data_IF_463549521293
#
_entry.id   IF_463549521293
#
_cell.length_a   1.000
_cell.length_b   1.000
_cell.length_c   1.000
_cell.angle_alpha   90.00
_cell.angle_beta   90.00
_cell.angle_gamma   90.00
#
_symmetry.space_group_name_H-M   'P 1'
#
loop_
_entity.id
_entity.type
_entity.pdbx_description
1 polymer ?
#
# COMPACT_ATOMS: atom_id res chain seq x y z
N UNK A 1 10.85 -2.76 2.13
CA UNK A 1 10.92 -3.64 1.79
C UNK A 1 9.10 -4.61 1.26
N UNK A 2 9.12 -5.47 1.58
CA UNK A 2 7.41 -6.01 1.22
C UNK A 2 7.29 -6.97 2.88
N UNK A 3 5.97 -6.64 2.84
CA UNK A 3 5.27 -7.05 4.15
C UNK A 3 5.42 -6.73 5.34
N UNK A 4 5.89 -5.63 5.44
CA UNK A 4 6.16 -4.37 6.93
C UNK A 4 5.12 -3.35 7.33
N UNK A 5 4.09 -3.57 6.79
CA UNK A 5 2.60 -2.96 6.86
C UNK A 5 2.70 -1.57 6.59
N UNK A 6 3.42 -1.29 5.59
CA UNK A 6 3.22 0.12 4.75
C UNK A 6 1.73 0.88 4.80
N UNK A 7 0.77 -0.44 4.61
CA UNK A 7 -0.68 0.79 4.51
C UNK A 7 -1.14 0.79 5.63
N UNK A 8 -0.75 -0.64 6.82
CA UNK A 8 -0.72 0.13 8.27
C UNK A 8 -0.39 1.35 8.87
N UNK A 9 0.97 1.46 8.60
CA UNK A 9 1.84 2.64 8.94
C UNK A 9 0.58 4.02 8.75
N UNK A 10 0.12 3.99 7.26
CA UNK A 10 -0.75 5.31 7.23
C UNK A 10 -2.11 5.46 7.43
N UNK A 11 -2.52 3.47 8.07
CA UNK A 11 -3.88 3.79 8.48
C UNK A 11 -3.75 4.37 9.94
N UNK A 12 -2.40 4.06 10.92
CA UNK A 12 -2.41 4.40 12.10
C UNK A 12 -1.97 5.77 12.59
N UNK A 13 -1.28 6.93 11.11
CA UNK A 13 -0.85 8.29 10.99
C UNK A 13 -2.43 9.06 10.62
N UNK A 14 -3.32 8.13 10.16
CA UNK A 14 -4.64 8.87 9.66
C UNK A 14 -5.35 9.09 10.74
N UNK A 15 -5.20 7.46 11.77
CA UNK A 15 -5.92 8.15 13.14
C UNK A 15 -5.50 8.55 14.50
N UNK A 16 -4.17 8.76 14.38
CA UNK A 16 -4.27 9.50 15.48
C UNK A 16 -3.82 11.09 14.97
N UNK A 17 -3.67 11.42 13.49
CA UNK A 17 -3.69 12.66 13.42
C UNK A 17 -5.65 13.75 13.03
N UNK A 18 -5.97 12.42 13.66
CA UNK A 18 -7.61 12.31 13.33
C UNK A 18 -8.03 13.09 11.94
N UNK A 19 -7.21 12.75 10.36
CA UNK A 19 -7.69 12.87 9.11
C UNK A 19 -8.51 11.66 8.37
N UNK A 20 -8.44 12.12 7.52
CA UNK A 20 -8.90 10.81 6.69
C UNK A 20 -8.20 10.04 5.72
N UNK A 21 -8.38 8.63 5.16
CA UNK A 21 -7.31 7.80 4.44
C UNK A 21 -8.48 7.61 3.38
N UNK A 22 -7.51 7.68 2.21
CA UNK A 22 -8.30 7.29 0.66
C UNK A 22 -6.85 6.25 0.27
N UNK A 23 -7.27 4.84 -0.15
CA UNK A 23 -6.16 4.27 -0.37
C UNK A 23 -6.35 3.49 -1.35
N UNK A 24 -5.66 3.34 -2.68
CA UNK A 24 -5.43 2.54 -3.38
C UNK A 24 -4.18 1.66 -3.73
N UNK A 25 -4.33 0.55 -4.44
CA UNK A 25 -3.23 -0.11 -5.28
C UNK A 25 -3.12 0.27 -6.24
N UNK A 26 -2.27 0.99 -6.98
CA UNK A 26 -2.20 1.18 -8.46
C UNK A 26 -2.51 0.32 -9.57
N UNK A 27 -1.89 -0.62 -8.96
CA UNK A 27 -1.81 -1.70 -10.31
C UNK A 27 -2.90 -2.60 -10.65
N UNK A 28 -4.07 -2.31 -9.85
CA UNK A 28 -5.31 -2.85 -10.31
C UNK A 28 -6.33 -1.82 -10.98
N UNK A 29 -5.58 -0.19 -11.59
CA UNK A 29 -6.21 0.67 -12.37
C UNK A 29 -5.70 0.48 -13.85
N UNK A 30 -6.54 0.73 -14.40
CA UNK A 30 -6.78 0.78 -15.69
C UNK A 30 -6.34 2.63 -16.04
N UNK A 31 -5.90 2.78 -17.35
CA UNK A 31 -5.52 3.96 -17.15
C UNK A 31 -6.86 4.77 -17.76
N UNK A 32 -8.31 4.21 -17.70
CA UNK A 32 -9.42 5.11 -18.31
C UNK A 32 -10.27 5.02 -16.71
N UNK A 33 -10.45 4.17 -15.79
CA UNK A 33 -10.00 4.45 -14.69
C UNK A 33 -9.41 5.37 -13.54
N UNK A 34 -8.36 5.39 -14.05
CA UNK A 34 -7.59 6.10 -13.08
C UNK A 34 -7.73 7.51 -13.46
N UNK A 35 -7.65 8.27 -14.68
CA UNK A 35 -8.01 9.13 -15.65
C UNK A 35 -9.19 9.96 -15.41
N UNK A 36 -10.58 8.78 -15.91
CA UNK A 36 -11.57 9.17 -16.20
C UNK A 36 -12.23 8.83 -17.73
N UNK A 37 -13.28 8.57 -18.13
CA UNK A 37 -13.46 8.47 -19.54
C UNK A 37 -13.58 9.60 -20.23
N UNK A 38 -13.26 9.98 -21.54
CA UNK A 38 -13.25 11.16 -22.44
C UNK A 38 -14.87 11.24 -22.69
N UNK A 39 -15.61 12.13 -22.70
CA UNK A 39 -16.76 12.64 -23.64
C UNK A 39 -16.73 14.02 -23.87
N UNK A 40 -17.82 14.10 -25.06
CA UNK A 40 -17.91 14.87 -25.98
C UNK A 40 -18.39 16.04 -25.15
N UNK A 41 -18.51 17.50 -25.02
CA UNK A 41 -19.13 18.75 -24.41
C UNK A 41 -19.36 19.71 -25.33
N UNK A 42 -20.32 20.28 -25.71
CA UNK A 42 -20.36 21.50 -26.40
C UNK A 42 -19.82 22.62 -25.75
N UNK A 43 -19.07 23.73 -26.46
CA UNK A 43 -18.62 25.01 -25.58
C UNK A 43 -18.89 25.88 -26.09
N UNK A 44 -18.91 27.44 -26.34
CA UNK A 44 -19.14 28.61 -26.65
C UNK A 44 -17.78 29.32 -26.64
N UNK A 45 -17.02 29.70 -28.15
CA UNK A 45 -16.32 30.42 -28.02
C UNK A 45 -16.39 31.72 -28.66
N UNK A 46 -16.34 32.74 -28.56
CA UNK A 46 -15.92 33.63 -29.43
C UNK A 46 -17.72 33.96 -29.99
N UNK A 47 -18.32 33.35 -29.68
CA UNK A 47 -20.07 33.23 -30.21
C UNK A 47 -20.47 31.89 -30.96
N UNK A 48 -18.91 30.89 -31.64
CA UNK A 48 -19.24 29.41 -32.32
C UNK A 48 -19.30 28.42 -31.33
N UNK A 49 -20.41 27.90 -31.71
CA UNK A 49 -20.05 26.54 -30.67
C UNK A 49 -19.36 25.05 -31.07
N UNK A 50 -18.44 24.80 -30.39
CA UNK A 50 -17.73 23.89 -30.61
C UNK A 50 -17.77 22.76 -29.74
N UNK A 51 -17.27 21.40 -30.71
CA UNK A 51 -17.35 20.05 -29.35
C UNK A 51 -16.03 20.27 -28.88
N UNK A 52 -16.09 19.82 -27.58
CA UNK A 52 -14.57 19.92 -27.34
C UNK A 52 -14.41 18.60 -26.10
N UNK A 53 -13.80 17.69 -26.06
CA UNK A 53 -13.71 16.31 -24.97
C UNK A 53 -13.49 17.04 -23.28
N UNK A 54 -13.85 16.23 -23.09
CA UNK A 54 -13.70 16.50 -21.20
C UNK A 54 -13.63 15.50 -20.82
N UNK A 55 -13.15 15.34 -19.49
CA UNK A 55 -13.43 13.84 -18.94
C UNK A 55 -13.78 13.69 -17.60
N UNK A 56 -14.52 12.60 -17.01
CA UNK A 56 -15.18 12.12 -16.18
C UNK A 56 -14.09 12.21 -15.17
N UNK A 57 -14.78 12.58 -14.01
CA UNK A 57 -13.86 12.60 -12.67
C UNK A 57 -13.42 11.10 -12.62
N UNK A 58 -11.94 11.00 -12.30
CA UNK A 58 -11.29 9.93 -12.04
C UNK A 58 -12.16 9.10 -10.64
N UNK A 59 -12.20 8.05 -10.47
CA UNK A 59 -12.13 6.90 -9.24
C UNK A 59 -11.71 7.09 -7.50
N UNK A 60 -10.23 7.63 -8.29
CA UNK A 60 -9.66 8.29 -7.43
C UNK A 60 -9.95 9.66 -6.71
N UNK A 61 -9.93 10.32 -7.51
CA UNK A 61 -10.18 11.64 -6.88
C UNK A 61 -11.94 11.80 -6.41
N UNK A 62 -12.79 11.20 -7.22
CA UNK A 62 -14.36 11.21 -6.60
C UNK A 62 -14.60 10.57 -5.16
N UNK A 63 -13.54 9.42 -4.69
CA UNK A 63 -13.65 8.84 -3.19
C UNK A 63 -12.81 10.05 -2.58
N UNK A 64 -12.29 10.65 -2.69
CA UNK A 64 -11.83 11.89 -1.58
C UNK A 64 -12.93 12.69 -1.03
N UNK A 65 -13.59 12.96 -2.31
CA UNK A 65 -14.79 13.85 -2.08
C UNK A 65 -15.71 12.93 -1.27
N UNK A 66 -16.21 11.95 -1.75
CA UNK A 66 -17.13 10.78 -0.87
C UNK A 66 -16.60 10.99 0.78
N UNK A 67 -15.17 10.62 0.64
CA UNK A 67 -14.78 10.67 1.97
C UNK A 67 -15.14 11.82 2.94
N UNK A 68 -14.74 12.93 1.81
CA UNK A 68 -15.24 14.41 2.88
C UNK A 68 -16.56 13.86 3.33
N UNK A 69 -17.34 14.05 2.35
CA UNK A 69 -18.69 14.33 2.43
C UNK A 69 -19.41 12.97 3.78
N UNK A 70 -18.39 12.30 3.69
CA UNK A 70 -19.27 11.13 5.07
C UNK A 70 -18.38 11.57 6.27
N UNK A 71 -16.99 12.19 6.13
CA UNK A 71 -16.49 12.07 7.97
C UNK A 71 -16.94 13.82 8.05
N UNK A 72 -16.78 14.48 7.18
CA UNK A 72 -17.34 16.30 7.24
C UNK A 72 -15.63 16.65 7.39
N UNK A 73 -14.23 15.73 7.64
CA UNK A 73 -12.86 15.95 7.44
C UNK A 73 -12.55 16.40 6.21
N UNK A 74 -12.05 17.94 5.88
CA UNK A 74 -11.61 18.30 4.58
C UNK A 74 -9.73 17.86 4.94
N UNK A 75 -9.33 17.70 5.86
CA UNK A 75 -7.96 16.97 5.32
C UNK A 75 -7.53 15.20 5.42
N UNK A 76 -6.67 14.70 4.97
CA UNK A 76 -6.66 13.34 4.61
C UNK A 76 -4.93 12.88 3.86
N UNK A 77 -5.00 11.72 4.19
CA UNK A 77 -3.63 11.04 3.08
C UNK A 77 -4.69 10.18 1.80
N UNK A 78 -4.25 10.71 0.73
CA UNK A 78 -4.11 9.88 -0.59
C UNK A 78 -3.21 8.96 -0.54
N UNK A 79 -3.43 7.33 -0.41
CA UNK A 79 -2.03 6.73 -0.19
C UNK A 79 -2.28 5.98 -1.58
N UNK A 80 -1.22 5.67 -2.53
CA UNK A 80 -1.12 5.33 -3.28
C UNK A 80 -0.11 3.81 -3.61
N UNK A 81 -0.67 2.89 -3.35
CA UNK A 81 0.48 2.02 -3.25
C UNK A 81 0.95 1.01 -4.58
N UNK A 82 2.07 0.70 -4.26
CA UNK A 82 2.82 -0.10 -5.62
C UNK A 82 3.00 0.66 -6.84
N UNK A 83 3.20 2.25 -6.83
CA UNK A 83 3.13 3.34 -7.69
C UNK A 83 4.30 2.50 -8.83
N UNK A 84 5.77 2.19 -8.27
CA UNK A 84 6.49 1.64 -9.16
C UNK A 84 6.16 0.82 -10.03
N UNK A 85 4.94 -0.34 -9.49
CA UNK A 85 4.47 -1.69 -10.58
C UNK A 85 3.62 -1.05 -11.94
N UNK A 86 3.01 -0.08 -11.60
CA UNK A 86 2.23 0.67 -13.18
C UNK A 86 2.95 0.42 -14.14
N UNK A 87 1.74 0.36 -15.14
CA UNK A 87 1.53 -0.48 -16.29
C UNK A 87 2.61 1.31 -17.03
N UNK A 88 3.37 0.68 -18.29
CA UNK A 88 4.18 2.08 -19.14
C UNK A 88 3.04 2.41 -20.04
N UNK A 89 1.70 2.46 -20.30
CA UNK A 89 0.78 3.38 -20.38
C UNK A 89 0.62 4.71 -19.50
N UNK A 90 0.42 3.90 -17.71
CA UNK A 90 0.01 4.96 -16.98
C UNK A 90 1.22 5.68 -16.22
N UNK A 91 2.18 5.19 -16.48
CA UNK A 91 3.42 5.63 -15.20
C UNK A 91 3.53 7.10 -15.65
N UNK A 92 3.46 7.70 -17.29
CA UNK A 92 3.65 9.07 -16.95
C UNK A 92 2.46 10.13 -16.73
N UNK A 93 1.34 9.36 -16.57
CA UNK A 93 0.17 10.11 -16.05
C UNK A 93 0.06 10.34 -14.64
N UNK A 94 0.53 9.05 -14.04
CA UNK A 94 0.83 8.89 -12.76
C UNK A 94 2.22 10.27 -12.12
N UNK A 95 2.99 10.19 -12.86
CA UNK A 95 4.12 11.22 -12.72
C UNK A 95 3.07 12.77 -12.58
N UNK A 96 2.48 12.91 -13.67
CA UNK A 96 1.67 14.17 -14.44
C UNK A 96 0.93 14.62 -12.80
N UNK A 97 0.23 13.51 -12.51
CA UNK A 97 -0.84 13.56 -11.07
C UNK A 97 -0.07 13.96 -9.78
N UNK A 98 1.63 13.24 -9.72
CA UNK A 98 2.22 13.70 -8.15
C UNK A 98 2.74 15.16 -8.61
N UNK A 99 2.89 15.36 -9.66
CA UNK A 99 3.43 16.47 -9.72
C UNK A 99 1.99 17.82 -9.54
N UNK A 100 1.28 17.59 -10.22
CA UNK A 100 0.21 18.52 -10.38
C UNK A 100 -1.14 18.20 -9.32
N UNK A 101 -1.47 17.29 -8.72
CA UNK A 101 -2.18 16.61 -8.01
C UNK A 101 -3.59 16.61 -9.03
N UNK A 102 -3.69 16.64 -10.66
CA UNK A 102 -4.99 16.64 -11.18
C UNK A 102 -4.94 15.16 -12.30
N UNK A 103 -6.09 14.71 -12.46
CA UNK A 103 -5.87 14.06 -13.19
C UNK A 103 -7.32 14.71 -14.34
N UNK A 104 -7.10 15.04 -15.70
CA UNK A 104 -8.01 15.68 -16.78
C UNK A 104 -7.97 17.27 -15.76
N UNK A 105 -9.18 17.41 -15.58
CA UNK A 105 -9.85 18.77 -15.28
C UNK A 105 -10.18 18.61 -13.38
N UNK A 106 -10.03 17.79 -13.08
CA UNK A 106 -9.97 17.98 -11.59
C UNK A 106 -8.85 17.37 -10.82
N UNK A 107 -9.31 18.40 -9.62
CA UNK A 107 -7.88 18.38 -8.79
C UNK A 107 -8.26 17.47 -7.36
N UNK A 108 -7.12 17.01 -7.04
CA UNK A 108 -6.89 16.52 -5.30
C UNK A 108 -7.30 17.58 -5.02
N UNK A 109 -8.50 17.92 -3.66
CA UNK A 109 -9.08 18.99 -2.55
C UNK A 109 -7.97 19.44 -1.78
N UNK A 110 -7.92 20.58 -1.71
CA UNK A 110 -7.10 21.34 -1.14
C UNK A 110 -7.04 20.36 0.54
N UNK A 111 -5.90 20.56 1.29
CA UNK A 111 -5.80 19.64 2.67
C UNK A 111 -5.62 17.99 2.39
N UNK A 112 -5.26 17.70 1.19
CA UNK A 112 -5.38 16.19 1.04
C UNK A 112 -3.57 16.26 0.52
N UNK A 113 -2.87 15.12 1.20
CA UNK A 113 -1.12 14.73 0.76
C UNK A 113 -1.30 13.75 0.02
N UNK A 114 -0.67 13.50 -1.09
CA UNK A 114 -0.35 12.34 -1.68
C UNK A 114 0.69 11.64 -1.27
N UNK A 115 0.77 10.47 -0.91
CA UNK A 115 1.98 9.22 -0.64
C UNK A 115 1.71 8.18 -1.44
N UNK A 116 3.02 7.91 -1.15
CA UNK A 116 3.19 6.78 -2.37
C UNK A 116 4.20 5.78 -1.58
N UNK A 117 3.68 4.46 -2.32
CA UNK A 117 4.72 3.19 -1.67
C UNK A 117 5.28 2.60 -2.85
N UNK A 118 6.31 2.23 -2.62
CA UNK A 118 6.52 1.03 -3.58
C UNK A 118 7.71 -0.05 -2.84
N UNK A 119 8.09 -0.82 -3.71
CA UNK A 119 8.81 -1.45 -3.04
C UNK A 119 10.33 -1.97 -4.28
N UNK A 120 11.03 -2.16 -3.81
CA UNK A 120 12.76 -1.60 -4.31
C UNK A 120 12.70 -2.89 -5.56
N UNK A 121 13.26 -2.80 -6.75
CA UNK A 121 13.68 -3.99 -8.07
C UNK A 121 13.65 -5.32 -7.02
N UNK A 122 14.61 -5.19 -6.35
CA UNK A 122 15.07 -6.54 -5.74
C UNK A 122 14.24 -7.86 -5.01
N UNK A 123 13.17 -6.96 -4.91
CA UNK A 123 11.89 -7.64 -4.36
C UNK A 123 10.73 -8.17 -5.73
N UNK A 124 10.70 -7.72 -6.41
CA UNK A 124 9.65 -7.53 -7.88
C UNK A 124 10.52 -7.27 -9.02
N UNK A 125 10.48 -8.46 -9.89
CA UNK A 125 11.19 -7.67 -10.92
C UNK A 125 9.98 -7.15 -12.19
N UNK A 126 9.10 -6.55 -11.63
CA UNK A 126 8.14 -6.13 -12.83
C UNK A 126 7.91 -4.36 -11.99
N UNK A 127 9.08 -3.79 -10.99
CA UNK A 127 9.57 -3.12 -10.47
C UNK A 127 9.98 -2.24 -11.42
N UNK A 128 9.65 -0.88 -11.73
CA UNK A 128 10.58 0.41 -12.23
C UNK A 128 11.02 0.89 -11.14
N UNK A 129 12.46 1.12 -11.63
CA UNK A 129 12.94 2.82 -11.04
C UNK A 129 12.21 3.96 -11.67
N UNK A 130 12.19 5.13 -10.62
CA UNK A 130 12.03 6.22 -10.93
C UNK A 130 12.58 6.68 -11.44
N UNK A 131 13.14 7.52 -12.44
CA UNK A 131 14.13 8.24 -13.03
C UNK A 131 14.05 9.78 -12.37
N UNK A 132 15.39 10.54 -12.39
CA UNK A 132 15.73 11.42 -11.44
C UNK A 132 14.77 13.05 -11.43
N UNK A 133 14.31 12.27 -12.10
CA UNK A 133 13.61 13.72 -12.41
C UNK A 133 11.95 13.96 -11.53
N UNK A 134 11.54 12.47 -11.16
CA UNK A 134 10.32 11.68 -10.51
C UNK A 134 10.98 12.36 -9.35
N UNK A 135 12.29 11.46 -8.55
CA UNK A 135 12.99 11.88 -7.65
C UNK A 135 12.82 12.93 -7.10
N UNK A 136 13.44 14.00 -7.68
CA UNK A 136 13.26 15.73 -7.67
C UNK A 136 11.92 16.28 -7.48
N UNK A 137 10.88 15.52 -7.63
CA UNK A 137 9.36 16.07 -6.77
C UNK A 137 8.87 15.47 -5.87
N UNK A 138 9.52 14.39 -5.33
CA UNK A 138 8.88 13.63 -3.85
C UNK A 138 9.81 13.40 -3.09
N UNK A 139 9.12 13.71 -1.81
CA UNK A 139 9.71 13.45 -0.88
C UNK A 139 10.05 11.71 -0.33
N UNK A 140 11.45 11.24 -0.46
CA UNK A 140 11.82 9.59 0.10
C UNK A 140 12.03 9.15 1.25
N UNK A 141 11.29 8.76 2.18
CA UNK A 141 11.78 7.83 2.83
C UNK A 141 11.73 6.14 2.79
N UNK A 142 12.89 5.84 3.63
CA UNK A 142 13.31 4.31 3.49
C UNK A 142 12.47 3.62 4.93
N UNK A 143 11.76 2.88 4.33
CA UNK A 143 10.97 2.15 5.79
C UNK A 143 11.89 0.94 5.98
N UNK A 144 12.35 0.89 7.34
CA UNK A 144 13.29 -0.80 7.59
C UNK A 144 12.18 -1.66 8.56
N UNK A 145 12.65 -2.76 8.02
CA UNK A 145 11.80 -3.48 9.77
C UNK A 145 12.72 -3.18 10.64
N UNK A 146 11.56 -3.39 11.88
CA UNK A 146 12.55 -3.43 12.70
C UNK A 146 11.70 -3.98 13.89
N UNK A 147 11.68 -5.00 14.30
CA UNK A 147 11.24 -6.06 15.96
C UNK A 147 10.37 -4.77 16.81
N UNK A 148 11.30 -4.10 17.23
CA UNK A 148 11.25 -3.22 18.26
C UNK A 148 10.02 -2.56 18.14
N UNK A 149 10.02 -1.54 17.36
CA UNK A 149 9.00 -0.89 17.02
C UNK A 149 7.60 -1.61 16.54
N UNK A 150 7.85 -2.96 15.49
CA UNK A 150 6.54 -3.51 15.64
C UNK A 150 5.77 -4.21 16.86
N UNK A 151 6.67 -4.54 17.57
CA UNK A 151 6.20 -5.34 18.88
C UNK A 151 5.06 -4.52 19.65
N UNK A 152 5.48 -2.99 19.47
CA UNK A 152 4.69 -2.37 20.37
C UNK A 152 2.70 -2.48 19.56
N UNK A 153 3.16 -2.31 18.31
CA UNK A 153 2.02 -2.53 17.13
C UNK A 153 1.38 -4.32 17.64
N UNK A 154 2.15 -4.76 18.04
CA UNK A 154 1.80 -6.56 17.95
C UNK A 154 1.11 -6.43 19.54
N UNK A 155 1.36 -5.77 20.42
CA UNK A 155 0.64 -5.50 21.95
C UNK A 155 -1.07 -5.00 21.59
N UNK A 156 -0.82 -3.88 20.67
CA UNK A 156 -2.00 -3.83 20.83
C UNK A 156 -2.74 -4.57 19.88
N UNK A 157 -2.24 -5.08 18.79
CA UNK A 157 -3.30 -5.87 17.94
C UNK A 157 -3.50 -7.00 18.54
N UNK A 158 -3.06 -7.30 19.68
CA UNK A 158 -3.31 -8.75 20.47
C UNK A 158 -2.62 -9.62 19.78
N UNK A 159 -1.51 -9.58 18.96
CA UNK A 159 -0.90 -10.91 18.65
C UNK A 159 -0.49 -12.16 19.29
N UNK A 160 -0.41 -13.10 18.84
CA UNK A 160 -0.52 -14.28 19.80
C UNK A 160 0.63 -14.26 20.40
N UNK A 161 0.58 -14.69 22.14
CA UNK A 161 2.05 -14.87 22.75
C UNK A 161 2.79 -15.72 22.68
N UNK A 162 2.78 -16.88 21.69
CA UNK A 162 3.44 -17.44 21.45
C UNK A 162 4.79 -17.09 20.50
N UNK A 163 4.14 -16.50 19.62
CA UNK A 163 4.92 -15.45 18.37
C UNK A 163 5.90 -14.38 19.14
N UNK A 164 5.04 -13.99 19.62
CA UNK A 164 5.92 -12.60 20.41
C UNK A 164 7.45 -13.31 21.37
N UNK A 165 6.73 -14.27 22.49
CA UNK A 165 8.01 -15.15 22.91
C UNK A 165 9.04 -15.35 22.29
N UNK A 166 8.76 -16.54 21.22
CA UNK A 166 9.92 -16.35 20.06
C UNK A 166 10.13 -15.63 19.37
N UNK A 167 9.74 -14.46 19.16
CA UNK A 167 10.62 -13.36 18.59
C UNK A 167 11.53 -12.52 19.39
N UNK A 168 10.95 -12.47 20.56
CA UNK A 168 11.65 -12.10 21.61
C UNK A 168 13.44 -12.31 21.63
N UNK A 169 13.21 -13.94 21.56
CA UNK A 169 14.29 -14.60 21.57
C UNK A 169 15.30 -14.95 20.49
N UNK A 170 14.26 -15.08 19.14
CA UNK A 170 15.17 -15.50 18.14
C UNK A 170 14.49 -13.74 17.07
N UNK A 171 15.14 -12.72 17.59
CA UNK A 171 14.77 -11.44 16.82
C UNK A 171 14.87 -11.54 15.25
N UNK A 172 15.96 -12.12 14.91
CA UNK A 172 16.70 -11.95 13.25
C UNK A 172 15.39 -13.11 12.65
N UNK A 173 14.49 -13.26 13.09
CA UNK A 173 13.69 -14.47 12.03
C UNK A 173 12.44 -13.92 12.67
N UNK A 174 12.72 -12.31 12.97
CA UNK A 174 11.21 -11.57 12.22
C UNK A 174 10.58 -11.42 10.98
N UNK A 175 11.87 -10.92 10.36
CA UNK A 175 12.13 -10.73 8.89
C UNK A 175 13.14 -11.17 8.45
N UNK A 176 12.85 -11.93 7.12
CA UNK A 176 14.05 -12.71 6.62
C UNK A 176 13.34 -12.57 5.01
N UNK A 177 14.21 -12.39 4.16
CA UNK A 177 13.99 -12.38 2.11
C UNK A 177 15.22 -13.28 1.47
N UNK A 178 15.67 -14.22 1.66
CA UNK A 178 16.55 -15.09 0.66
C UNK A 178 16.05 -15.73 0.12
N UNK A 179 17.04 -15.54 -1.34
CA UNK A 179 16.82 -15.69 -2.71
C UNK A 179 17.92 -16.36 -3.10
N UNK A 180 17.94 -17.26 -3.25
CA UNK A 180 18.98 -18.36 -3.71
C UNK A 180 18.43 -19.60 -4.80
N UNK A 181 19.53 -20.48 -5.30
CA UNK A 181 18.95 -21.38 -6.39
C UNK A 181 18.26 -22.30 -6.18
N UNK A 182 17.58 -22.90 -4.77
CA UNK A 182 16.60 -23.43 -4.17
C UNK A 182 15.18 -22.99 -4.34
N UNK A 183 15.41 -21.64 -4.44
CA UNK A 183 14.21 -20.67 -4.61
C UNK A 183 14.12 -19.56 -3.52
N UNK A 184 12.81 -19.35 -3.28
CA UNK A 184 12.62 -18.32 -2.79
C UNK A 184 12.38 -18.53 -1.60
N UNK A 185 13.05 -18.26 0.05
CA UNK A 185 12.48 -18.27 0.91
C UNK A 185 12.43 -16.65 1.82
N UNK A 186 11.04 -16.42 2.78
CA UNK A 186 11.07 -15.27 3.40
C UNK A 186 9.66 -15.80 4.55
N UNK A 187 10.03 -14.57 5.46
CA UNK A 187 9.70 -15.08 6.65
C UNK A 187 8.99 -13.09 6.94
N UNK A 188 7.99 -12.63 6.99
CA UNK A 188 7.75 -10.89 6.96
C UNK A 188 6.96 -10.87 7.90
N UNK A 189 6.95 -9.26 8.85
CA UNK A 189 5.46 -8.86 9.68
C UNK A 189 4.07 -9.15 9.22
N UNK A 190 3.50 -9.25 8.38
CA UNK A 190 2.38 -10.00 7.92
C UNK A 190 2.35 -11.45 7.86
N UNK A 191 3.38 -12.14 7.67
CA UNK A 191 3.37 -14.05 7.75
C UNK A 191 2.86 -14.16 9.22
N UNK A 192 3.52 -13.62 10.22
CA UNK A 192 3.41 -13.42 11.72
C UNK A 192 2.32 -12.82 12.21
N UNK A 193 1.46 -11.97 11.63
CA UNK A 193 0.64 -11.48 11.73
C UNK A 193 -0.74 -12.55 11.37
N UNK A 194 -0.86 -12.65 10.22
CA UNK A 194 -1.79 -13.81 9.29
C UNK A 194 -1.44 -14.88 10.43
N UNK A 195 -0.53 -15.86 10.42
CA UNK A 195 -0.16 -16.79 11.59
C UNK A 195 -0.81 -16.37 12.63
N UNK A 196 -0.68 -15.71 13.43
CA UNK A 196 -1.55 -15.23 14.68
C UNK A 196 -3.09 -15.59 14.47
N UNK A 197 -3.33 -14.80 13.89
CA UNK A 197 -4.97 -14.95 13.34
C UNK A 197 -5.41 -16.53 13.55
N UNK A 198 -4.78 -17.33 12.41
CA UNK A 198 -5.11 -18.54 12.25
C UNK A 198 -4.88 -19.49 13.43
N UNK A 199 -3.95 -19.24 14.40
CA UNK A 199 -3.48 -20.20 15.41
C UNK A 199 -4.76 -19.81 16.70
N UNK A 200 -4.95 -18.73 17.19
CA UNK A 200 -6.19 -18.10 17.68
C UNK A 200 -7.53 -18.96 17.55
N UNK A 201 -7.66 -19.10 15.98
CA UNK A 201 -8.68 -19.74 15.89
C UNK A 201 -8.66 -21.19 16.32
N UNK A 202 -7.59 -21.69 15.55
CA UNK A 202 -7.42 -23.18 15.92
C UNK A 202 -7.44 -23.75 17.66
N UNK A 203 -6.55 -23.20 18.07
CA UNK A 203 -7.23 -22.84 19.31
C UNK A 203 -8.29 -23.19 20.18
N UNK A 204 -8.82 -22.31 19.56
CA UNK A 204 -10.50 -21.95 19.74
C UNK A 204 -11.23 -23.61 19.68
N UNK A 205 -10.68 -23.91 18.24
CA UNK A 205 -11.83 -25.23 17.89
C UNK A 205 -10.89 -26.11 18.13
N UNK A 206 -9.88 -26.40 18.99
CA UNK A 206 -8.85 -27.81 19.44
C UNK A 206 -8.31 -28.06 18.30
N UNK A 207 -7.76 -27.66 17.34
CA UNK A 207 -6.72 -28.03 16.64
C UNK A 207 -5.46 -28.01 16.83
N UNK A 208 -4.94 -29.05 16.37
CA UNK A 208 -3.44 -28.59 16.35
C UNK A 208 -2.37 -27.71 15.26
N UNK A 209 -1.61 -27.18 15.54
CA UNK A 209 -0.37 -26.47 15.27
C UNK A 209 0.66 -27.19 14.94
N UNK A 210 0.83 -27.64 13.74
CA UNK A 210 1.91 -28.02 13.67
C UNK A 210 2.61 -27.60 12.71
N UNK A 211 4.00 -28.20 11.89
CA UNK A 211 5.04 -27.48 11.10
C UNK A 211 4.30 -27.53 9.61
N UNK A 212 3.61 -28.53 9.30
CA UNK A 212 2.65 -28.25 8.05
C UNK A 212 1.54 -27.17 8.00
N UNK A 213 1.07 -26.78 8.80
CA UNK A 213 0.52 -25.82 8.82
C UNK A 213 1.57 -24.40 9.48
N UNK A 214 2.36 -24.22 10.18
CA UNK A 214 3.15 -23.04 10.18
C UNK A 214 4.03 -22.36 9.09
N UNK A 215 4.67 -23.53 8.16
CA UNK A 215 5.16 -23.22 7.02
C UNK A 215 4.35 -22.87 5.95
N UNK A 216 2.82 -22.31 6.19
CA UNK A 216 2.33 -21.66 4.93
C UNK A 216 1.98 -20.59 4.88
N UNK A 217 2.49 -20.05 6.55
CA UNK A 217 2.57 -18.65 6.62
C UNK A 217 3.68 -17.64 6.77
N UNK A 218 5.01 -19.04 6.92
CA UNK A 218 6.41 -18.28 7.89
C UNK A 218 7.19 -18.53 6.56
N UNK A 219 6.66 -19.32 4.79
CA UNK A 219 7.46 -19.85 3.80
C UNK A 219 9.19 -19.78 3.70
N UNK A 220 9.79 -20.36 5.23
CA UNK A 220 11.04 -20.59 5.08
C UNK A 220 10.57 -21.76 6.24
N UNK A 221 11.04 -23.00 5.85
CA UNK A 221 11.49 -24.21 6.29
C UNK A 221 11.94 -24.27 7.75
N UNK A 222 13.09 -23.48 7.46
CA UNK A 222 13.85 -23.71 8.60
C UNK A 222 13.52 -22.74 10.32
N UNK A 223 12.93 -21.59 9.96
CA UNK A 223 12.33 -20.84 10.90
C UNK A 223 10.68 -21.47 11.24
N UNK A 224 10.21 -21.76 10.37
CA UNK A 224 8.81 -22.38 10.59
C UNK A 224 8.82 -24.02 11.50
N UNK A 225 10.21 -24.76 11.36
CA UNK A 225 10.47 -25.72 11.87
C UNK A 225 11.28 -25.40 13.30
N UNK A 226 11.78 -24.49 13.67
CA UNK A 226 12.10 -23.99 14.53
C UNK A 226 11.12 -23.48 15.75
N UNK A 227 10.22 -22.46 15.34
CA UNK A 227 9.14 -21.96 15.59
C UNK A 227 8.27 -23.12 16.41
#
# INVERSE_FOLDING_TARGET
PPGIGKTAIMEQVAQECGINLVSYTITHHTRQSAIGLPFISKKTYDGEDVSVTEYTMSEIIASIYDQIEQSGIHEGILFLDEINCVSETLAPMMLQFLQYKTFGNHRVPDGFVIVTAGNPPEYNKSVRDFDIVTYDRVKRIYIEEDFSVWKEYAYKAQIHGAILSYLEIKKNNFYSVVSDLDGKRFVTARGWEDLSQVMKVYEQLGFAIDYDFVVQYLQDEEIARDF
#
